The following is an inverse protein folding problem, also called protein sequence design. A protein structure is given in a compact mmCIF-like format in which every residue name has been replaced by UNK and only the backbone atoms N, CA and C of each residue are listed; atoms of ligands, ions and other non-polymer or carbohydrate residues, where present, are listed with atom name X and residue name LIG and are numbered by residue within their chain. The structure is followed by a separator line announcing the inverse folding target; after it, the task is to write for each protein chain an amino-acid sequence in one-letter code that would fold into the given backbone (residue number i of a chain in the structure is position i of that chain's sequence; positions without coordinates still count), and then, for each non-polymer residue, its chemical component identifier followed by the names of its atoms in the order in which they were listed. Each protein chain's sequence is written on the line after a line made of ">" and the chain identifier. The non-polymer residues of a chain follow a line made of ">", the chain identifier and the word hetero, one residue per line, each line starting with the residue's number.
data_IF_460327501912
#
_entry.id   IF_460327501912
#
_cell.length_a   1.000
_cell.length_b   1.000
_cell.length_c   1.000
_cell.angle_alpha   90.00
_cell.angle_beta   90.00
_cell.angle_gamma   90.00
#
_symmetry.space_group_name_H-M   'P 1'
#
loop_
_entity.id
_entity.type
_entity.pdbx_description
1 polymer ?
#
# COMPACT_ATOMS: atom_id res chain seq x y z
N UNK A 1 -30.35 24.80 1.66
CA UNK A 1 -30.20 24.09 2.92
C UNK A 1 -28.99 23.41 2.50
N UNK A 2 -28.38 22.47 3.33
CA UNK A 2 -27.24 21.61 2.47
C UNK A 2 -27.70 20.77 1.53
N UNK A 3 -26.63 19.90 1.21
CA UNK A 3 -27.09 19.14 -0.37
C UNK A 3 -26.81 17.82 0.54
N UNK A 4 -27.66 16.98 -0.06
CA UNK A 4 -26.81 15.38 0.25
C UNK A 4 -25.81 14.67 -0.03
N UNK A 5 -24.83 14.78 0.23
CA UNK A 5 -23.60 14.22 -0.04
C UNK A 5 -23.70 12.89 -0.97
N UNK A 6 -24.33 12.29 -0.82
CA UNK A 6 -24.86 10.64 -1.54
C UNK A 6 -25.16 11.18 -2.99
N UNK A 7 -26.33 12.18 -2.88
CA UNK A 7 -26.72 12.98 -4.26
C UNK A 7 -25.77 13.18 -5.30
N UNK A 8 -25.01 13.85 -4.77
CA UNK A 8 -23.83 14.49 -5.13
C UNK A 8 -22.62 13.41 -5.96
N UNK A 9 -22.42 12.47 -5.20
CA UNK A 9 -22.03 11.24 -5.74
C UNK A 9 -22.74 10.65 -6.79
N UNK A 10 -23.59 9.92 -6.97
CA UNK A 10 -24.34 9.75 -7.98
C UNK A 10 -24.41 10.92 -9.30
N UNK A 11 -24.37 11.52 -9.03
CA UNK A 11 -24.35 12.73 -10.07
C UNK A 11 -23.31 13.55 -10.85
N UNK A 12 -22.23 13.87 -9.91
CA UNK A 12 -20.82 14.28 -10.14
C UNK A 12 -19.80 13.33 -9.83
N UNK A 13 -19.88 12.57 -9.30
CA UNK A 13 -18.63 11.34 -8.97
C UNK A 13 -18.02 11.89 -7.42
N UNK A 14 -17.41 11.27 -7.39
CA UNK A 14 -16.45 10.91 -6.21
C UNK A 14 -15.81 12.32 -5.69
N UNK A 15 -15.27 13.17 -7.42
CA UNK A 15 -14.49 14.56 -7.04
C UNK A 15 -15.59 15.92 -6.47
N UNK A 16 -16.33 15.43 -7.07
CA UNK A 16 -17.66 16.58 -6.23
C UNK A 16 -17.61 16.15 -4.83
N UNK A 17 -18.14 14.98 -4.54
CA UNK A 17 -18.12 14.61 -3.13
C UNK A 17 -16.58 15.27 -2.21
N UNK A 18 -15.67 15.21 -2.60
CA UNK A 18 -14.45 15.67 -1.92
C UNK A 18 -14.77 17.33 -2.05
N UNK A 19 -14.41 17.72 -3.21
CA UNK A 19 -14.85 19.51 -3.72
C UNK A 19 -16.20 20.03 -2.38
N UNK A 20 -17.30 19.25 -2.37
CA UNK A 20 -18.28 19.67 -1.57
C UNK A 20 -17.79 19.51 -0.06
N UNK A 21 -17.26 18.34 0.34
CA UNK A 21 -17.17 18.39 2.07
C UNK A 21 -15.76 18.93 2.19
N UNK A 22 -14.86 19.72 1.71
CA UNK A 22 -14.09 20.48 2.13
C UNK A 22 -14.82 21.65 1.88
N UNK A 23 -15.22 21.99 1.19
CA UNK A 23 -15.92 23.54 1.09
C UNK A 23 -16.76 23.97 2.44
N UNK A 24 -17.23 22.61 2.75
CA UNK A 24 -18.35 22.61 3.97
C UNK A 24 -17.47 23.26 5.07
N UNK A 25 -16.76 22.04 5.15
CA UNK A 25 -16.11 21.65 5.89
C UNK A 25 -15.29 23.14 6.45
N UNK A 26 -14.57 23.69 5.92
CA UNK A 26 -13.70 24.66 5.73
C UNK A 26 -14.50 25.97 6.26
N UNK A 27 -15.50 26.11 5.29
CA UNK A 27 -16.25 27.32 5.30
C UNK A 27 -17.04 27.44 7.32
N UNK A 28 -17.25 26.09 7.47
CA UNK A 28 -17.87 26.59 9.24
C UNK A 28 -16.30 26.93 10.21
N UNK A 29 -15.45 26.59 9.28
CA UNK A 29 -14.03 26.46 10.18
C UNK A 29 -13.48 27.57 10.52
N UNK A 30 -13.41 28.63 9.34
CA UNK A 30 -13.20 29.75 8.76
C UNK A 30 -13.96 30.42 9.21
N UNK A 31 -15.51 30.99 9.27
CA UNK A 31 -16.78 31.49 10.39
C UNK A 31 -16.28 31.21 11.26
N UNK A 32 -15.24 30.68 11.88
CA UNK A 32 -15.36 30.94 14.10
C UNK A 32 -13.53 31.23 13.59
N UNK A 33 -13.05 31.28 12.86
CA UNK A 33 -11.41 32.38 12.86
C UNK A 33 -10.30 31.50 12.83
N UNK A 34 -10.88 29.71 12.59
CA UNK A 34 -9.82 29.05 12.80
C UNK A 34 -9.45 28.81 11.15
N UNK A 35 -8.21 28.16 10.63
CA UNK A 35 -7.81 27.87 9.66
C UNK A 35 -6.94 27.05 9.43
N UNK A 36 -7.58 25.83 8.74
CA UNK A 36 -7.28 24.44 8.70
C UNK A 36 -6.82 24.33 6.79
N UNK A 37 -5.88 23.12 7.31
CA UNK A 37 -5.23 22.74 6.00
C UNK A 37 -6.34 21.46 4.95
N UNK A 38 -6.81 21.86 3.68
CA UNK A 38 -7.37 21.42 3.44
C UNK A 38 -7.07 19.35 3.29
N UNK A 39 -5.46 18.96 3.24
CA UNK A 39 -5.55 17.80 3.64
C UNK A 39 -5.71 16.78 4.45
N UNK A 40 -5.89 17.68 6.11
CA UNK A 40 -6.80 17.33 6.87
C UNK A 40 -8.03 16.16 6.83
N UNK A 41 -8.83 16.89 6.12
CA UNK A 41 -10.26 16.71 5.22
C UNK A 41 -10.25 15.65 4.17
N UNK A 42 -9.15 16.19 3.42
CA UNK A 42 -9.26 15.00 2.22
C UNK A 42 -8.85 13.59 2.92
N UNK A 43 -8.34 13.69 4.04
CA UNK A 43 -7.69 12.23 4.28
C UNK A 43 -9.16 11.49 4.78
N UNK A 44 -10.07 12.35 5.61
CA UNK A 44 -11.14 11.65 5.86
C UNK A 44 -12.13 11.23 4.68
N UNK A 45 -12.35 12.42 4.11
CA UNK A 45 -13.29 12.01 2.85
C UNK A 45 -12.21 10.91 2.00
N UNK A 46 -11.57 11.02 1.81
CA UNK A 46 -11.12 9.39 0.99
C UNK A 46 -11.28 8.50 1.41
N UNK A 47 -11.15 8.11 2.96
CA UNK A 47 -11.57 6.89 3.74
C UNK A 47 -13.06 6.89 3.67
N UNK A 48 -13.92 8.15 3.92
CA UNK A 48 -15.46 8.02 3.91
C UNK A 48 -15.89 7.27 2.02
N UNK A 49 -14.76 6.99 1.13
CA UNK A 49 -15.01 6.87 -0.62
C UNK A 49 -13.95 5.60 -0.72
N UNK A 50 -13.98 4.95 0.21
CA UNK A 50 -12.52 3.85 0.13
C UNK A 50 -13.41 2.61 -0.20
N UNK A 51 -14.60 2.61 0.20
CA UNK A 51 -15.47 1.16 -0.19
C UNK A 51 -16.19 1.15 -1.05
N UNK A 52 -16.70 -0.07 -1.96
CA UNK A 52 -17.39 -0.19 -3.06
C UNK A 52 -18.05 -1.74 -3.10
N UNK A 53 -19.64 -0.83 -3.16
CA UNK A 53 -20.74 -1.97 -3.22
C UNK A 53 -20.47 -2.95 -4.48
N UNK A 54 -20.72 -4.26 -3.95
CA UNK A 54 -20.82 -4.96 -5.35
C UNK A 54 -21.97 -4.96 -5.91
N UNK A 55 -22.42 -4.96 -6.92
CA UNK A 55 -23.65 -5.15 -7.61
C UNK A 55 -24.15 -6.56 -8.59
N UNK A 56 -23.38 -6.45 -9.11
CA UNK A 56 -23.20 -8.33 -10.11
C UNK A 56 -21.84 -9.04 -9.60
N UNK A 57 -21.75 -9.90 -9.51
CA UNK A 57 -20.09 -11.01 -9.10
C UNK A 57 -19.94 -11.42 -9.93
N UNK A 58 -20.55 -11.21 -11.18
CA UNK A 58 -20.75 -11.87 -12.52
C UNK A 58 -19.30 -13.41 -11.96
N UNK A 59 -18.25 -13.41 -12.68
CA UNK A 59 -17.57 -14.70 -12.23
C UNK A 59 -16.56 -14.77 -11.45
N UNK A 60 -16.55 -13.97 -9.94
CA UNK A 60 -15.77 -14.14 -9.24
C UNK A 60 -16.34 -14.26 -8.19
N UNK A 61 -15.69 -14.29 -6.88
CA UNK A 61 -15.77 -15.25 -5.72
C UNK A 61 -16.28 -13.56 -4.69
N UNK A 62 -16.82 -13.14 -5.13
CA UNK A 62 -17.10 -11.44 -4.64
C UNK A 62 -19.09 -11.89 -3.77
N UNK A 63 -19.52 -11.26 -3.36
CA UNK A 63 -20.84 -11.48 -2.88
C UNK A 63 -21.55 -10.37 -3.07
N UNK A 64 -22.74 -10.59 -4.04
CA UNK A 64 -23.45 -9.63 -4.57
C UNK A 64 -23.78 -8.27 -3.12
N UNK A 65 -23.99 -7.07 -2.86
CA UNK A 65 -24.04 -6.33 -2.13
C UNK A 65 -23.37 -6.33 -1.04
N UNK A 66 -22.24 -7.02 -1.17
CA UNK A 66 -21.07 -6.58 -0.25
C UNK A 66 -19.97 -5.51 -0.11
N UNK A 67 -19.63 -4.96 0.95
CA UNK A 67 -18.67 -3.72 1.10
C UNK A 67 -17.55 -4.37 0.60
N UNK A 68 -16.65 -4.23 0.00
CA UNK A 68 -14.91 -4.54 -0.22
C UNK A 68 -14.31 -3.17 -0.49
N UNK A 69 -12.73 -3.10 -0.41
CA UNK A 69 -12.18 -2.34 -0.61
C UNK A 69 -12.04 -1.81 -2.15
N UNK A 70 -11.82 -0.62 -2.21
CA UNK A 70 -11.69 -0.22 -3.90
C UNK A 70 -10.43 -1.07 -4.88
N UNK A 71 -9.59 -1.01 -3.51
CA UNK A 71 -8.17 -1.68 -4.13
C UNK A 71 -8.82 -3.22 -4.80
N UNK A 72 -9.04 -3.54 -3.27
CA UNK A 72 -9.25 -5.29 -3.53
C UNK A 72 -10.35 -5.10 -4.32
N UNK A 73 -11.64 -4.79 -4.94
CA UNK A 73 -11.93 -4.84 -5.86
C UNK A 73 -11.27 -4.63 -7.31
N UNK A 74 -10.47 -4.28 -7.31
CA UNK A 74 -9.48 -3.33 -8.45
C UNK A 74 -8.87 -5.20 -8.89
N UNK A 75 -8.11 -5.21 -7.91
CA UNK A 75 -7.45 -6.42 -7.98
C UNK A 75 -8.24 -7.85 -8.52
N UNK A 76 -9.51 -8.10 -7.69
CA UNK A 76 -10.17 -9.15 -7.82
C UNK A 76 -10.85 -8.94 -9.45
N UNK A 77 -11.00 -7.86 -9.68
CA UNK A 77 -11.40 -8.07 -11.18
C UNK A 77 -10.32 -8.14 -12.17
N UNK A 78 -8.91 -7.62 -12.04
CA UNK A 78 -7.46 -7.79 -12.51
C UNK A 78 -7.18 -9.47 -12.76
N UNK A 79 -7.71 -9.97 -12.05
CA UNK A 79 -7.64 -11.43 -11.49
C UNK A 79 -7.92 -11.94 -12.88
N UNK A 80 -10.00 -11.82 -12.48
CA UNK A 80 -10.96 -11.95 -12.93
C UNK A 80 -10.35 -12.24 -14.69
N UNK A 81 -10.12 -11.24 -15.10
CA UNK A 81 -9.71 -10.68 -16.79
C UNK A 81 -8.49 -11.40 -17.20
N UNK A 82 -7.38 -11.79 -16.60
CA UNK A 82 -6.23 -12.60 -16.54
C UNK A 82 -6.59 -13.99 -16.91
N UNK A 83 -7.80 -14.21 -15.92
CA UNK A 83 -8.00 -15.77 -16.06
C UNK A 83 -8.80 -15.74 -17.09
N UNK A 84 -9.72 -14.83 -17.96
CA UNK A 84 -10.94 -14.73 -19.01
C UNK A 84 -12.12 -14.78 -18.69
N UNK A 85 -12.41 -14.51 -17.26
CA UNK A 85 -13.24 -14.76 -16.95
C UNK A 85 -14.28 -12.99 -16.63
N UNK A 86 -15.14 -12.53 -17.02
CA UNK A 86 -16.07 -11.58 -16.73
C UNK A 86 -16.24 -10.76 -15.11
N UNK A 87 -15.61 -9.51 -15.21
CA UNK A 87 -15.45 -9.07 -13.81
C UNK A 87 -16.86 -8.19 -13.33
N UNK A 88 -16.53 -8.61 -11.98
CA UNK A 88 -17.32 -8.18 -11.29
C UNK A 88 -17.93 -6.44 -11.29
N UNK A 89 -19.08 -6.26 -11.14
CA UNK A 89 -19.91 -4.79 -11.40
C UNK A 89 -19.70 -4.26 -10.05
N UNK A 90 -19.24 -2.84 -9.35
CA UNK A 90 -19.82 -2.40 -8.33
C UNK A 90 -20.04 -0.98 -8.23
N UNK A 91 -20.59 -0.04 -7.31
CA UNK A 91 -20.78 1.03 -7.42
C UNK A 91 -20.00 1.73 -6.21
N UNK A 92 -19.31 2.53 -6.32
CA UNK A 92 -18.71 3.38 -4.96
C UNK A 92 -20.03 3.88 -3.89
N UNK A 93 -19.29 3.95 -2.93
CA UNK A 93 -20.73 4.36 -1.39
C UNK A 93 -19.62 4.89 -0.77
N UNK A 94 -20.67 6.00 -0.15
CA UNK A 94 -20.08 7.06 0.69
C UNK A 94 -20.41 6.41 2.22
N UNK A 95 -19.54 6.24 3.21
CA UNK A 95 -20.14 5.93 4.36
C UNK A 95 -19.64 7.31 4.95
N UNK A 96 -20.72 7.07 6.15
CA UNK A 96 -20.49 8.31 7.30
C UNK A 96 -19.16 7.83 7.99
N UNK A 97 -18.88 8.84 8.92
CA UNK A 97 -17.37 8.79 9.44
C UNK A 97 -17.12 7.71 10.69
N UNK A 98 -18.17 7.62 11.41
CA UNK A 98 -18.56 6.28 12.06
C UNK A 98 -18.69 4.94 11.39
N UNK A 99 -19.25 4.91 10.46
CA UNK A 99 -19.11 3.72 9.79
C UNK A 99 -17.56 3.15 9.13
N UNK A 100 -17.18 4.32 8.26
CA UNK A 100 -15.97 4.12 7.41
C UNK A 100 -15.05 3.88 8.59
N UNK A 101 -15.00 4.25 9.69
CA UNK A 101 -13.98 3.98 11.05
C UNK A 101 -14.41 2.09 11.45
N UNK A 102 -15.72 1.81 11.70
CA UNK A 102 -15.37 0.23 11.79
C UNK A 102 -15.50 -0.58 10.59
N UNK A 103 -15.63 -0.11 9.55
CA UNK A 103 -15.36 -0.95 8.14
C UNK A 103 -13.74 -1.17 8.29
N UNK A 104 -12.61 -0.99 8.70
CA UNK A 104 -11.52 -1.03 8.30
C UNK A 104 -11.87 -2.30 8.08
N UNK A 105 -9.89 -3.22 7.91
CA UNK A 105 -9.73 -4.30 7.52
C UNK A 105 -9.74 -5.10 8.71
N UNK A 106 -8.48 -3.94 9.83
CA UNK A 106 -8.46 -4.01 11.22
C UNK A 106 -9.66 -4.36 12.58
N UNK A 107 -9.83 -5.59 12.48
CA UNK A 107 -11.14 -5.64 13.53
C UNK A 107 -10.47 -5.02 14.87
N UNK A 108 -9.13 -5.41 15.21
CA UNK A 108 -8.39 -4.49 16.70
C UNK A 108 -8.76 -3.00 16.78
N UNK A 109 -8.24 -2.35 15.05
CA UNK A 109 -8.78 -1.28 15.09
C UNK A 109 -10.16 -0.75 15.42
N UNK A 110 -11.03 -1.33 14.86
CA UNK A 110 -12.47 -1.31 14.62
C UNK A 110 -12.81 -1.43 16.16
N UNK A 111 -12.45 -2.34 17.06
CA UNK A 111 -13.33 -3.12 18.42
C UNK A 111 -12.49 -1.80 19.36
N UNK A 112 -11.43 -1.21 18.82
CA UNK A 112 -11.10 0.17 20.53
C UNK A 112 -11.88 1.19 19.95
N UNK A 113 -12.29 1.67 18.72
CA UNK A 113 -13.28 2.96 18.53
C UNK A 113 -14.65 2.48 19.01
N UNK A 114 -15.27 2.26 18.86
CA UNK A 114 -16.58 1.74 19.06
C UNK A 114 -17.46 0.08 18.98
N UNK A 115 -18.25 -0.41 19.63
CA UNK A 115 -18.96 -1.59 19.50
C UNK A 115 -18.42 -2.90 19.60
N UNK A 116 -17.16 -2.68 20.58
CA UNK A 116 -16.22 -3.77 20.57
C UNK A 116 -16.68 -5.30 20.87
N UNK A 117 -17.82 -5.50 21.38
CA UNK A 117 -18.49 -6.45 22.01
C UNK A 117 -18.54 -7.35 20.50
N UNK A 118 -19.57 -6.46 19.88
CA UNK A 118 -20.09 -6.62 17.94
C UNK A 118 -18.98 -7.55 17.13
N UNK A 119 -17.77 -6.05 17.35
CA UNK A 119 -17.12 -6.24 16.38
C UNK A 119 -15.90 -7.51 16.30
N UNK A 120 -15.90 -7.94 17.98
CA UNK A 120 -15.40 -8.93 18.26
C UNK A 120 -15.43 -10.51 18.46
N UNK A 121 -17.14 -10.43 18.16
CA UNK A 121 -17.89 -11.50 17.87
C UNK A 121 -17.84 -12.01 16.54
N UNK A 122 -18.27 -10.80 15.68
CA UNK A 122 -18.25 -10.71 14.59
C UNK A 122 -16.68 -11.11 13.50
N UNK A 123 -16.01 -10.99 13.80
CA UNK A 123 -14.33 -11.14 13.82
C UNK A 123 -13.91 -12.57 14.58
N UNK A 124 -14.78 -13.11 15.49
CA UNK A 124 -14.24 -14.53 15.75
C UNK A 124 -15.55 -15.46 14.74
N UNK A 125 -16.28 -15.29 14.63
CA UNK A 125 -17.32 -16.12 13.75
C UNK A 125 -16.57 -16.03 12.57
N UNK A 126 -16.13 -14.91 11.73
CA UNK A 126 -15.34 -15.19 10.84
C UNK A 126 -13.96 -15.69 10.34
N UNK A 127 -13.41 -15.90 11.70
CA UNK A 127 -11.83 -16.40 11.42
C UNK A 127 -11.08 -15.73 10.86
N UNK A 128 -11.77 -14.22 11.25
CA UNK A 128 -10.33 -12.96 11.09
C UNK A 128 -9.30 -13.10 11.87
N UNK A 129 -8.58 -13.06 10.98
CA UNK A 129 -6.82 -12.24 11.14
C UNK A 129 -6.34 -11.12 10.81
N UNK A 130 -5.95 -10.75 12.02
CA UNK A 130 -5.39 -8.98 11.43
C UNK A 130 -3.94 -8.94 11.11
N UNK A 131 -3.26 -8.43 10.35
CA UNK A 131 -2.04 -8.57 9.83
C UNK A 131 -1.30 -7.08 10.31
N UNK A 132 -1.41 -6.44 11.32
CA UNK A 132 -1.03 -5.48 11.88
C UNK A 132 -0.35 -4.16 11.29
N UNK A 133 -0.98 -3.89 10.10
CA UNK A 133 -0.73 -3.07 9.50
C UNK A 133 -0.63 -1.64 9.91
N UNK A 134 -1.71 -1.33 10.75
CA UNK A 134 -1.46 0.11 11.28
C UNK A 134 -1.24 0.21 12.31
N UNK A 135 -1.07 1.51 13.26
CA UNK A 135 -0.36 1.95 14.08
C UNK A 135 -1.24 1.83 15.23
N UNK A 136 -2.57 1.20 14.82
CA UNK A 136 -3.05 1.26 16.69
C UNK A 136 -3.01 0.14 16.65
N UNK A 137 -2.97 -0.92 16.10
CA UNK A 137 -2.97 -2.36 16.46
C UNK A 137 -2.13 -2.64 16.72
N UNK A 138 -0.64 -2.27 16.24
CA UNK A 138 0.80 -2.65 16.85
C UNK A 138 0.95 -1.85 18.48
N UNK A 139 0.15 -0.49 18.49
CA UNK A 139 0.31 0.07 20.17
C UNK A 139 -0.46 -1.20 20.90
N UNK A 140 -1.77 -1.29 20.75
CA UNK A 140 -2.83 -1.99 21.19
C UNK A 140 -2.15 -3.23 21.88
N UNK A 141 -0.99 -4.28 21.00
CA UNK A 141 -0.51 -5.09 21.17
C UNK A 141 0.72 -4.72 21.82
N UNK A 142 1.27 -3.74 22.02
CA UNK A 142 2.59 -3.63 22.72
C UNK A 142 3.99 -3.49 21.45
N UNK A 143 3.58 -3.85 20.18
CA UNK A 143 4.60 -4.14 19.17
C UNK A 143 5.08 -2.57 19.01
N UNK A 144 6.71 -2.65 17.90
CA UNK A 144 6.97 -0.95 17.43
C UNK A 144 5.81 -0.82 16.35
N UNK A 145 5.41 0.55 16.12
CA UNK A 145 5.00 0.36 14.89
C UNK A 145 5.21 0.54 13.47
N UNK A 146 5.10 0.37 12.34
CA UNK A 146 5.10 0.42 11.25
C UNK A 146 5.83 1.41 10.60
N UNK A 147 5.85 2.40 11.39
CA UNK A 147 6.71 4.21 11.50
C UNK A 147 8.40 4.41 12.08
N UNK A 148 8.55 4.74 11.21
CA UNK A 148 10.02 5.78 12.13
C UNK A 148 11.15 4.44 12.09
N UNK A 149 11.40 4.05 13.24
CA UNK A 149 12.60 3.22 13.57
C UNK A 149 11.92 1.58 13.54
N UNK A 150 10.46 1.78 13.84
CA UNK A 150 9.91 0.44 13.60
C UNK A 150 9.38 0.08 12.24
N UNK A 151 9.45 0.44 11.18
CA UNK A 151 10.08 -0.02 9.93
C UNK A 151 11.09 -1.03 9.55
N UNK A 152 11.02 -1.99 8.71
CA UNK A 152 11.67 -2.94 8.89
C UNK A 152 13.11 -2.93 8.46
N UNK A 153 13.11 -1.87 7.20
CA UNK A 153 15.30 -1.31 6.99
C UNK A 153 15.87 -1.15 8.03
N UNK A 154 15.14 -0.36 9.15
CA UNK A 154 15.84 0.17 10.52
C UNK A 154 15.97 -1.94 11.29
N UNK A 155 15.09 -2.44 11.71
CA UNK A 155 15.44 -3.52 12.05
C UNK A 155 16.20 -4.18 11.86
N UNK A 156 17.37 -4.44 11.06
CA UNK A 156 17.75 -4.91 10.22
C UNK A 156 19.67 -4.30 10.25
N UNK A 157 19.26 -3.25 10.81
CA UNK A 157 20.45 -2.46 10.78
C UNK A 157 21.30 -2.81 12.54
N UNK A 158 22.74 -3.46 12.36
CA UNK A 158 23.44 -3.53 13.28
C UNK A 158 24.33 -2.65 13.40
N UNK A 159 24.77 -1.78 14.52
CA UNK A 159 25.58 -1.10 15.24
C UNK A 159 26.48 -1.66 15.23
N UNK A 160 27.83 -2.07 14.42
CA UNK A 160 29.35 -2.47 14.79
C UNK A 160 30.10 -1.77 15.95
N UNK A 161 30.15 -2.14 16.62
CA UNK A 161 31.19 -1.50 17.98
C UNK A 161 32.45 -1.76 17.27
N UNK A 162 32.96 -0.53 17.70
CA UNK A 162 34.96 0.01 17.13
C UNK A 162 35.38 -1.63 17.69
N UNK A 163 35.34 -2.57 18.17
CA UNK A 163 35.52 -3.92 18.50
C UNK A 163 35.42 -4.80 17.38
N UNK A 164 34.27 -4.97 17.14
CA UNK A 164 33.87 -5.90 16.12
C UNK A 164 34.39 -5.18 14.80
N UNK A 165 34.22 -3.98 14.31
CA UNK A 165 35.00 -3.17 13.22
C UNK A 165 36.60 -3.52 13.39
N UNK A 166 37.31 -3.79 14.27
CA UNK A 166 38.46 -4.33 14.55
C UNK A 166 38.65 -5.20 13.92
N UNK A 167 37.56 -6.33 14.44
CA UNK A 167 37.79 -7.93 14.17
C UNK A 167 37.26 -8.24 12.97
N UNK A 168 37.03 -7.49 12.36
CA UNK A 168 36.12 -7.41 10.81
C UNK A 168 37.63 -7.06 10.10
N UNK A 169 38.12 -6.67 10.10
CA UNK A 169 39.35 -5.62 9.52
C UNK A 169 40.63 -6.63 9.66
N UNK A 170 40.71 -7.29 11.19
CA UNK A 170 41.87 -8.37 11.17
C UNK A 170 41.77 -9.46 10.56
N UNK A 171 39.92 -9.95 10.44
CA UNK A 171 40.08 -11.18 9.74
C UNK A 171 40.53 -11.04 8.42
N UNK A 172 39.75 -9.72 7.54
CA UNK A 172 39.60 -8.99 6.28
C UNK A 172 41.16 -8.96 6.12
N UNK A 173 42.27 -9.03 6.70
CA UNK A 173 43.94 -8.85 6.33
C UNK A 173 44.55 -10.23 6.54
N UNK A 174 43.86 -11.33 7.68
CA UNK A 174 44.43 -12.66 7.31
C UNK A 174 43.68 -13.26 6.37
N UNK A 175 42.76 -12.98 5.83
CA UNK A 175 42.51 -13.73 4.29
C UNK A 175 43.44 -13.07 2.99
N UNK A 176 43.91 -12.27 3.24
CA UNK A 176 44.59 -11.78 1.76
C UNK A 176 45.80 -12.55 1.90
N UNK A 177 45.65 -13.39 0.58
CA UNK A 177 46.81 -14.16 0.25
C UNK A 177 48.16 -13.12 -0.03
N UNK A 178 49.21 -13.49 0.41
CA UNK A 178 50.24 -13.05 0.53
C UNK A 178 51.19 -13.63 -1.06
N UNK A 179 50.81 -12.64 -1.74
CA UNK A 179 51.79 -12.87 -2.77
C UNK A 179 53.00 -12.61 -3.01
N UNK A 180 54.09 -13.92 -3.09
CA UNK A 180 54.82 -13.97 -3.30
C UNK A 180 56.18 -14.91 -2.32
N UNK A 181 56.47 -16.12 -2.79
CA UNK A 181 57.39 -16.96 -2.94
C UNK A 181 57.20 -18.05 -4.22
N UNK A 182 57.54 -18.27 -5.23
CA UNK A 182 58.13 -19.25 -5.87
C UNK A 182 58.95 -20.37 -5.00
N UNK A 183 58.17 -21.99 -5.48
CA UNK A 183 59.05 -22.80 -5.48
C UNK A 183 58.11 -24.22 -6.21
N UNK A 184 58.46 -24.57 -7.22
CA UNK A 184 58.15 -25.70 -8.08
C UNK A 184 57.41 -27.27 -7.11
N UNK A 185 56.64 -27.57 -8.06
CA UNK A 185 56.65 -28.96 -7.95
C UNK A 185 55.66 -29.50 -7.29
N UNK A 186 54.43 -30.08 -7.60
CA UNK A 186 53.91 -31.55 -7.81
C UNK A 186 52.26 -31.30 -8.24
N UNK A 187 52.03 -32.08 -9.55
CA UNK A 187 51.15 -32.24 -10.02
C UNK A 187 49.81 -33.28 -9.28
N UNK A 188 48.89 -33.11 -8.70
CA UNK A 188 47.43 -34.01 -8.44
C UNK A 188 46.65 -33.55 -8.73
N UNK A 189 45.62 -33.89 -10.04
CA UNK A 189 44.28 -34.16 -10.15
C UNK A 189 43.33 -33.57 -9.56
N UNK A 190 42.44 -32.95 -9.01
CA UNK A 190 41.03 -33.23 -8.47
C UNK A 190 40.23 -32.02 -9.26
N UNK A 191 39.31 -32.62 -9.81
CA UNK A 191 38.23 -32.00 -11.13
C UNK A 191 37.92 -30.94 -10.30
N UNK A 192 37.10 -29.53 -10.52
CA UNK A 192 36.50 -28.49 -9.98
C UNK A 192 35.38 -29.02 -10.60
N UNK A 193 34.10 -29.24 -10.07
CA UNK A 193 32.34 -28.71 -10.43
C UNK A 193 32.16 -27.10 -10.42
N UNK A 194 32.17 -26.80 -11.73
CA UNK A 194 31.49 -25.28 -11.51
C UNK A 194 30.32 -25.24 -11.00
N UNK A 195 30.03 -24.10 -10.21
CA UNK A 195 28.75 -23.58 -10.14
C UNK A 195 28.31 -22.36 -10.42
N UNK A 196 27.98 -21.36 -11.45
CA UNK A 196 28.28 -20.83 -11.81
C UNK A 196 27.02 -20.09 -11.24
N UNK A 197 26.79 -19.00 -10.22
CA UNK A 197 25.48 -18.45 -10.08
C UNK A 197 25.48 -16.97 -10.61
N UNK A 198 24.49 -17.04 -11.79
CA UNK A 198 24.24 -16.00 -12.68
C UNK A 198 23.74 -15.22 -12.03
N UNK A 199 24.62 -13.87 -11.52
CA UNK A 199 24.28 -12.54 -11.20
C UNK A 199 24.46 -11.32 -12.29
N UNK A 200 23.78 -11.40 -12.98
CA UNK A 200 24.02 -10.42 -14.12
C UNK A 200 22.45 -10.13 -15.51
N UNK A 201 21.06 -10.13 -14.48
CA UNK A 201 20.27 -9.84 -15.41
C UNK A 201 19.08 -8.73 -14.73
N UNK A 202 19.34 -8.16 -13.57
CA UNK A 202 18.54 -6.90 -12.86
C UNK A 202 18.63 -5.72 -13.62
N UNK A 203 19.26 -5.44 -13.94
CA UNK A 203 20.10 -4.09 -14.10
C UNK A 203 19.83 -3.38 -15.56
N UNK A 204 19.24 -3.93 -16.70
CA UNK A 204 18.51 -3.38 -18.24
C UNK A 204 17.45 -3.42 -18.00
N UNK A 205 16.18 -3.59 -17.23
CA UNK A 205 14.85 -3.37 -17.66
C UNK A 205 14.66 -2.15 -16.84
N UNK A 206 15.26 -1.11 -16.25
CA UNK A 206 14.78 -0.06 -15.87
C UNK A 206 15.24 1.35 -16.40
N UNK A 207 15.46 1.18 -17.35
CA UNK A 207 16.15 1.72 -18.63
C UNK A 207 15.36 2.10 -19.84
N UNK A 208 14.51 1.47 -20.19
CA UNK A 208 13.50 1.31 -21.09
C UNK A 208 12.36 2.27 -21.34
N UNK A 209 11.95 2.27 -20.30
CA UNK A 209 10.58 2.75 -19.90
C UNK A 209 10.38 4.32 -19.21
N UNK A 210 11.43 5.11 -19.66
CA UNK A 210 11.39 6.92 -19.29
C UNK A 210 11.74 7.47 -20.39
N UNK A 211 11.80 6.89 -21.38
CA UNK A 211 11.48 7.45 -23.04
C UNK A 211 10.58 7.48 -23.59
N UNK A 212 9.31 7.05 -23.21
CA UNK A 212 8.23 6.43 -24.06
C UNK A 212 6.55 7.90 -24.08
N UNK A 213 6.85 8.65 -23.17
CA UNK A 213 5.93 9.41 -22.57
C UNK A 213 6.02 11.21 -22.97
N UNK A 214 6.86 11.69 -23.84
CA UNK A 214 6.75 12.71 -24.52
C UNK A 214 6.81 12.96 -25.88
N UNK A 215 6.18 12.52 -26.40
CA UNK A 215 5.36 12.55 -28.03
C UNK A 215 3.93 12.27 -28.79
N UNK A 216 2.91 13.22 -27.96
CA UNK A 216 1.59 13.23 -29.01
C UNK A 216 0.69 14.19 -28.39
N UNK A 217 1.35 15.86 -28.07
CA UNK A 217 0.43 16.67 -28.37
C UNK A 217 0.35 17.65 -29.44
N UNK A 218 -0.01 17.49 -30.49
CA UNK A 218 0.13 19.04 -31.58
C UNK A 218 -1.07 18.51 -32.91
N UNK A 219 -2.30 18.35 -32.56
CA UNK A 219 -2.91 18.36 -33.63
C UNK A 219 -3.76 19.53 -33.65
N UNK A 220 -3.88 21.02 -34.28
CA UNK A 220 -4.69 21.77 -34.13
C UNK A 220 -5.93 21.41 -34.67
N UNK A 221 -7.43 21.33 -34.34
CA UNK A 221 -8.88 21.75 -35.13
C UNK A 221 -9.73 23.07 -34.85
N UNK A 222 -8.83 23.01 -36.68
CA UNK A 222 -9.67 24.38 -36.91
C UNK A 222 -11.09 23.62 -37.44
N UNK A 223 -11.81 24.46 -37.27
CA UNK A 223 -13.40 24.57 -37.93
C UNK A 223 -13.39 25.77 -38.27
N UNK A 224 -13.99 25.81 -39.88
CA UNK A 224 -14.72 26.86 -40.47
C UNK A 224 -16.32 26.25 -40.60
N UNK A 225 -16.49 27.42 -40.34
CA UNK A 225 -18.35 27.32 -40.75
C UNK A 225 -19.14 26.85 -39.64
#
# INVERSE_FOLDING_TARGET
>A
GSINPAEILEIKGPEGVFEYLISEVQKVYRNQGVDINDKHVEVIARQMLKKVRVEDNADTDMFPGALIDMYEFADKNREAVENGKRPATGKRVLLGITKASLATDSFLSAASFQETTRVLTEAAVKGKTDDLVGLKENVIIGKLIPAGTGMQKYQNIHINTEKELEQMANMEEAVRPTSGTTTEGVATNVEAQNTETNTDSVNEEVKANSDAVVSDETTENKIEE
#
